data_IF_455568100216
#
_entry.id   IF_455568100216
#
_cell.length_a   1.000
_cell.length_b   1.000
_cell.length_c   1.000
_cell.angle_alpha   90.00
_cell.angle_beta   90.00
_cell.angle_gamma   90.00
#
_symmetry.space_group_name_H-M   'P 1'
#
loop_
_entity.id
_entity.type
_entity.pdbx_description
1 polymer ?
#
# COMPACT_ATOMS: atom_id res chain seq x y z
N UNK A 1 39.98 -20.15 -11.55
CA UNK A 1 39.65 -20.66 -10.07
C UNK A 1 40.29 -19.69 -8.92
N UNK A 2 41.69 -19.30 -9.34
CA UNK A 2 41.67 -17.93 -7.65
C UNK A 2 41.69 -16.16 -8.56
N UNK A 3 41.33 -16.48 -9.31
CA UNK A 3 40.76 -15.10 -9.51
C UNK A 3 39.02 -15.04 -9.11
N UNK A 4 38.41 -16.19 -10.05
CA UNK A 4 37.14 -16.51 -9.90
C UNK A 4 37.00 -16.01 -7.93
N UNK A 5 37.01 -16.86 -7.55
CA UNK A 5 36.91 -16.66 -5.91
C UNK A 5 37.81 -15.17 -5.52
N UNK A 6 38.35 -14.36 -5.66
CA UNK A 6 38.75 -13.11 -5.15
C UNK A 6 37.58 -11.99 -5.62
N UNK A 7 36.59 -12.66 -7.26
CA UNK A 7 35.88 -11.79 -7.40
C UNK A 7 34.77 -12.19 -6.52
N UNK A 8 34.12 -13.14 -6.13
CA UNK A 8 33.37 -13.61 -5.08
C UNK A 8 33.24 -12.86 -3.61
N UNK A 9 35.06 -12.94 -3.22
CA UNK A 9 34.94 -12.26 -2.22
C UNK A 9 34.57 -10.60 -1.87
N UNK A 10 35.15 -9.98 -3.35
CA UNK A 10 34.82 -8.44 -3.10
C UNK A 10 33.59 -8.29 -3.06
N UNK A 11 33.12 -8.90 -3.82
CA UNK A 11 31.09 -8.89 -4.37
C UNK A 11 30.69 -8.98 -3.43
N UNK A 12 30.57 -9.95 -2.32
CA UNK A 12 30.12 -10.10 -0.79
C UNK A 12 30.33 -9.12 0.03
N UNK A 13 31.93 -8.37 0.08
CA UNK A 13 32.42 -7.39 0.67
C UNK A 13 31.79 -5.63 0.12
N UNK A 14 31.57 -5.96 -0.73
CA UNK A 14 30.74 -4.51 -1.51
C UNK A 14 29.20 -4.54 -1.15
N UNK A 15 28.27 -5.97 -0.71
CA UNK A 15 27.07 -6.17 -0.46
C UNK A 15 26.84 -6.15 0.80
N UNK A 16 28.09 -6.38 1.85
CA UNK A 16 27.96 -6.06 3.51
C UNK A 16 27.93 -4.57 3.39
N UNK A 17 28.60 -3.77 2.65
CA UNK A 17 28.87 -2.35 2.67
C UNK A 17 27.45 -1.89 2.24
N UNK A 18 27.06 -2.55 1.13
CA UNK A 18 25.57 -1.73 0.57
C UNK A 18 24.45 -1.64 1.69
N UNK A 19 24.59 -2.96 2.58
CA UNK A 19 23.58 -3.41 3.49
C UNK A 19 23.87 -2.45 4.38
N UNK A 20 24.95 -1.93 4.85
CA UNK A 20 25.09 -1.05 5.90
C UNK A 20 24.65 0.27 5.91
N UNK A 21 24.75 0.53 4.46
CA UNK A 21 24.69 2.25 3.99
C UNK A 21 23.07 2.44 3.63
N UNK A 22 22.79 1.48 3.39
CA UNK A 22 20.95 1.36 2.89
C UNK A 22 20.15 0.60 3.13
N UNK A 23 18.66 1.26 3.90
CA UNK A 23 18.05 0.03 4.65
C UNK A 23 16.44 0.22 3.39
N UNK A 24 15.61 -0.50 3.40
CA UNK A 24 14.59 -0.64 2.88
C UNK A 24 13.66 -0.19 3.71
N UNK A 25 13.15 1.25 2.56
CA UNK A 25 12.47 2.30 2.77
C UNK A 25 11.53 2.52 3.84
N UNK A 26 11.29 2.72 4.82
CA UNK A 26 9.98 2.39 5.82
C UNK A 26 8.48 2.72 5.62
N UNK A 27 8.35 4.08 4.63
CA UNK A 27 7.40 4.43 3.77
C UNK A 27 6.61 3.49 2.73
N UNK A 28 7.31 2.63 2.10
CA UNK A 28 6.89 1.63 0.88
C UNK A 28 7.48 0.33 1.40
N UNK A 29 8.36 -0.45 2.13
CA UNK A 29 8.64 -1.44 2.81
C UNK A 29 9.36 -2.05 1.44
N UNK A 30 10.31 -1.14 1.16
CA UNK A 30 11.14 -1.41 -0.24
C UNK A 30 10.90 -1.70 -1.77
N UNK A 31 9.17 -1.30 -1.31
CA UNK A 31 8.48 -1.60 -3.38
C UNK A 31 9.04 -0.45 -4.08
N UNK A 32 9.59 0.82 -3.09
CA UNK A 32 9.19 1.86 -3.85
C UNK A 32 7.79 2.62 -4.16
N UNK A 33 6.69 1.59 -4.16
CA UNK A 33 5.60 2.11 -4.54
C UNK A 33 4.48 2.35 -3.40
N UNK A 34 3.81 3.24 -2.85
CA UNK A 34 2.59 3.09 -2.01
C UNK A 34 1.17 3.38 -2.78
N UNK A 35 0.44 2.50 -1.93
CA UNK A 35 -1.32 2.76 -2.20
C UNK A 35 -2.01 4.53 -2.05
N UNK A 36 -1.82 4.89 -3.29
CA UNK A 36 -2.74 6.10 -3.45
C UNK A 36 -4.00 6.48 -2.24
N UNK A 37 -3.56 7.44 -1.80
CA UNK A 37 -4.60 8.13 -0.82
C UNK A 37 -5.75 7.93 -1.31
N UNK A 38 -6.28 8.18 -1.94
CA UNK A 38 -7.63 8.19 -2.61
C UNK A 38 -8.03 6.24 -2.82
N UNK A 39 -7.35 5.59 -3.04
CA UNK A 39 -7.71 4.30 -3.26
C UNK A 39 -7.62 3.63 -1.56
N UNK A 40 -6.80 3.66 -0.88
CA UNK A 40 -6.76 3.47 0.35
C UNK A 40 -8.40 3.86 1.16
N UNK A 41 -8.73 4.95 0.82
CA UNK A 41 -9.64 5.65 1.27
C UNK A 41 -11.02 5.18 0.57
N UNK A 42 -11.30 4.84 -0.47
CA UNK A 42 -12.07 3.66 -1.39
C UNK A 42 -11.70 2.51 -1.01
N UNK A 43 -10.68 1.28 -0.97
CA UNK A 43 -10.61 0.41 -0.26
C UNK A 43 -11.61 0.29 1.13
N UNK A 44 -11.02 0.92 2.31
CA UNK A 44 -11.83 1.21 3.41
C UNK A 44 -12.91 0.98 3.60
N UNK A 45 -13.43 2.29 2.67
CA UNK A 45 -15.08 2.24 2.26
C UNK A 45 -15.69 1.09 1.94
N UNK A 46 -15.28 0.42 0.90
CA UNK A 46 -15.46 -1.27 -0.01
C UNK A 46 -15.72 -1.90 1.82
N UNK A 47 -14.52 -1.65 2.24
CA UNK A 47 -14.65 -2.96 3.49
C UNK A 47 -15.93 -2.50 4.46
N UNK A 48 -16.00 -1.78 4.62
CA UNK A 48 -17.15 -1.28 5.45
C UNK A 48 -18.61 -1.55 5.09
N UNK A 49 -18.62 -1.53 3.56
CA UNK A 49 -19.70 -1.72 2.83
C UNK A 49 -19.55 -3.15 2.84
N UNK A 50 -19.06 -4.16 2.50
CA UNK A 50 -19.13 -5.65 2.73
C UNK A 50 -19.70 -5.70 4.27
N UNK A 51 -19.21 -5.40 5.58
CA UNK A 51 -19.25 -5.36 6.36
C UNK A 51 -21.01 -5.93 6.75
N UNK A 52 -21.33 -3.93 6.28
CA UNK A 52 -22.87 -3.97 6.22
C UNK A 52 -24.20 -5.03 5.65
N UNK A 53 -23.50 -5.45 4.74
CA UNK A 53 -24.17 -6.41 3.85
C UNK A 53 -24.12 -7.70 4.11
N UNK A 54 -23.01 -8.03 5.05
CA UNK A 54 -23.32 -8.95 5.54
C UNK A 54 -24.45 -9.25 7.09
N UNK A 55 -24.48 -8.11 7.81
CA UNK A 55 -24.61 -7.92 8.87
C UNK A 55 -26.09 -7.42 8.20
N UNK A 56 -26.78 -7.04 7.32
CA UNK A 56 -28.10 -6.79 6.41
C UNK A 56 -28.44 -8.20 6.15
N UNK A 57 -27.60 -8.82 5.44
CA UNK A 57 -28.11 -10.43 5.15
C UNK A 57 -28.13 -11.52 6.79
N UNK A 58 -27.59 -11.11 7.77
CA UNK A 58 -28.08 -12.11 8.89
C UNK A 58 -29.43 -11.52 9.20
N UNK A 59 -29.28 -9.82 9.29
CA UNK A 59 -30.95 -9.67 9.62
C UNK A 59 -31.90 -9.80 9.36
N UNK A 60 -31.61 -10.26 8.37
CA UNK A 60 -33.00 -10.27 7.49
C UNK A 60 -33.08 -12.30 7.18
N UNK A 61 -31.93 -12.90 7.03
CA UNK A 61 -32.44 -14.68 7.62
C UNK A 61 -33.11 -14.63 8.67
N UNK A 62 -32.81 -13.76 10.05
CA UNK A 62 -33.63 -13.95 11.45
C UNK A 62 -35.01 -13.37 11.31
N UNK A 63 -35.23 -12.88 10.51
CA UNK A 63 -36.59 -12.05 10.33
C UNK A 63 -37.60 -13.35 10.68
N UNK A 64 -38.73 -13.10 11.56
CA UNK A 64 -39.55 -14.24 11.16
C UNK A 64 -40.66 -13.37 9.64
N UNK A 65 -40.92 -14.75 9.23
CA UNK A 65 -42.00 -14.89 8.12
C UNK A 65 -43.23 -13.70 8.73
N UNK A 66 -43.14 -12.81 7.61
CA UNK A 66 -44.16 -12.01 7.78
C UNK A 66 -45.42 -12.36 7.21
N UNK A 67 -46.36 -12.20 7.64
CA UNK A 67 -48.07 -12.39 7.33
C UNK A 67 -47.68 -11.55 6.03
N UNK A 68 -47.90 -11.32 4.80
CA UNK A 68 -48.39 -10.65 3.47
C UNK A 68 -49.46 -9.67 3.68
N UNK A 69 -49.26 -8.46 3.65
CA UNK A 69 -50.12 -7.66 3.80
C UNK A 69 -49.85 -6.68 4.28
N UNK A 70 -49.02 -5.32 3.28
CA UNK A 70 -48.71 -4.09 3.86
C UNK A 70 -48.29 -3.44 2.33
N UNK A 71 -49.12 -2.49 2.00
CA UNK A 71 -48.70 -1.68 1.07
C UNK A 71 -47.53 -0.75 1.37
N UNK A 72 -47.08 -0.64 0.40
CA UNK A 72 -45.62 0.54 0.55
C UNK A 72 -44.34 -0.22 0.47
N UNK A 73 -43.92 -1.33 -0.10
CA UNK A 73 -42.79 -2.10 0.91
C UNK A 73 -41.37 -0.99 0.49
N UNK A 74 -41.33 -0.35 1.45
CA UNK A 74 -39.77 -0.03 1.40
C UNK A 74 -38.82 -0.37 1.07
N UNK A 75 -37.98 -0.14 -0.15
CA UNK A 75 -36.71 -1.10 -0.28
C UNK A 75 -36.17 -1.97 0.66
N UNK A 76 -36.38 -3.22 0.47
CA UNK A 76 -36.34 -4.22 2.12
C UNK A 76 -34.04 -3.95 2.24
N UNK A 77 -34.02 -3.46 3.46
CA UNK A 77 -32.26 -3.13 3.72
C UNK A 77 -31.53 -3.89 2.87
N UNK A 78 -31.70 -4.70 2.33
CA UNK A 78 -30.63 -5.66 1.24
C UNK A 78 -30.44 -4.77 0.04
N UNK A 79 -31.77 -4.70 -0.09
CA UNK A 79 -31.77 -3.67 -1.23
C UNK A 79 -30.61 -2.39 -1.53
N UNK A 80 -31.12 -1.74 -0.90
CA UNK A 80 -30.66 -0.42 -0.29
C UNK A 80 -28.91 -0.38 -0.18
N UNK A 81 -28.81 -1.71 0.35
CA UNK A 81 -27.21 -1.57 0.77
C UNK A 81 -26.25 -2.59 -0.83
N UNK A 82 -26.85 -2.98 -1.56
CA UNK A 82 -26.72 -3.49 -2.89
C UNK A 82 -26.72 -2.36 -3.86
N UNK A 83 -27.12 -1.47 -3.38
CA UNK A 83 -27.32 -0.22 -4.73
C UNK A 83 -26.42 0.38 -4.17
N UNK A 84 -26.27 0.51 -2.83
CA UNK A 84 -24.76 1.76 -2.19
C UNK A 84 -23.66 0.84 -2.40
N UNK A 85 -23.29 -0.72 -2.29
CA UNK A 85 -22.18 -1.28 -3.16
C UNK A 85 -22.29 -1.08 -4.64
N UNK A 86 -22.91 -0.66 -5.52
CA UNK A 86 -23.17 -1.04 -6.93
C UNK A 86 -22.62 0.66 -7.32
N UNK A 87 -22.85 1.56 -6.39
CA UNK A 87 -22.65 2.62 -6.41
C UNK A 87 -20.92 3.03 -6.19
N UNK A 88 -20.82 2.68 -5.16
CA UNK A 88 -19.46 2.67 -4.27
C UNK A 88 -18.53 1.72 -5.46
N UNK A 89 -19.08 0.86 -6.39
CA UNK A 89 -18.12 0.19 -7.30
C UNK A 89 -18.39 1.17 -8.75
N UNK A 90 -19.00 2.16 -8.84
CA UNK A 90 -18.84 2.95 -9.37
C UNK A 90 -17.58 4.09 -9.81
N UNK A 91 -17.94 4.55 -8.41
CA UNK A 91 -17.14 5.39 -7.92
C UNK A 91 -15.58 5.20 -7.71
N UNK A 92 -15.06 4.33 -8.12
CA UNK A 92 -13.39 4.17 -8.70
C UNK A 92 -12.86 4.89 -8.93
N UNK A 93 -11.81 5.12 -8.32
CA UNK A 93 -10.40 6.24 -8.26
C UNK A 93 -10.07 6.01 -9.84
N UNK A 94 -9.69 7.18 -10.52
CA UNK A 94 -9.56 6.85 -12.18
C UNK A 94 -7.71 7.23 -12.15
N UNK A 95 -7.09 7.41 -11.12
CA UNK A 95 -6.28 7.26 -10.81
C UNK A 95 -5.13 6.28 -10.34
N UNK A 96 -4.04 6.12 -10.78
CA UNK A 96 -3.18 4.93 -10.46
C UNK A 96 -3.51 4.35 -9.08
N UNK A 97 -3.95 3.08 -8.80
CA UNK A 97 -3.90 2.19 -7.72
C UNK A 97 -2.17 2.74 -6.75
N UNK A 98 -1.27 2.73 -7.04
CA UNK A 98 0.06 3.06 -6.50
C UNK A 98 0.68 3.96 -7.20
N UNK A 99 1.39 4.93 -6.38
CA UNK A 99 2.23 5.95 -6.80
C UNK A 99 3.66 5.79 -6.18
N UNK A 100 4.78 6.46 -6.88
CA UNK A 100 5.87 6.40 -6.61
C UNK A 100 6.09 6.56 -5.45
N UNK A 101 6.84 5.80 -4.64
CA UNK A 101 6.90 6.63 -3.02
C UNK A 101 7.58 8.03 -2.72
N UNK A 102 6.84 9.08 -2.45
CA UNK A 102 7.73 9.94 -1.93
C UNK A 102 8.98 10.04 -1.26
N UNK A 103 9.20 9.26 0.24
CA UNK A 103 9.83 9.18 0.78
C UNK A 103 11.52 8.84 -0.17
N UNK A 104 11.42 7.52 -0.68
CA UNK A 104 12.64 6.83 -1.10
C UNK A 104 12.53 7.50 -2.78
N UNK A 105 11.56 7.87 -3.17
CA UNK A 105 11.59 8.14 -4.89
C UNK A 105 11.43 7.35 -5.63
N UNK A 106 10.87 6.10 -5.10
CA UNK A 106 10.78 5.06 -6.20
C UNK A 106 12.13 4.02 -6.12
N UNK A 107 13.28 4.23 -5.13
CA UNK A 107 14.08 3.34 -5.26
C UNK A 107 13.93 2.10 -4.49
N UNK A 108 12.34 2.46 -3.18
CA UNK A 108 13.00 1.23 -2.43
C UNK A 108 13.43 1.54 -1.40
N UNK A 109 14.93 2.05 -1.18
CA UNK A 109 15.87 2.24 -0.77
C UNK A 109 16.01 3.56 0.36
N UNK A 110 16.29 3.46 0.96
CA UNK A 110 16.72 5.16 1.94
C UNK A 110 18.38 5.18 2.68
N UNK A 111 18.84 5.97 3.07
CA UNK A 111 20.63 5.79 3.57
C UNK A 111 19.81 5.49 4.95
N UNK A 112 20.71 4.59 5.59
CA UNK A 112 21.04 4.10 7.31
C UNK A 112 22.07 5.68 7.79
N UNK A 113 21.88 5.96 9.47
CA UNK A 113 22.64 6.73 9.49
C UNK A 113 24.41 6.29 9.24
N UNK A 114 24.19 5.74 8.91
CA UNK A 114 25.87 5.63 8.38
C UNK A 114 26.40 5.75 6.72
N UNK A 115 25.02 5.59 6.07
CA UNK A 115 24.77 5.89 4.41
C UNK A 115 24.92 7.58 4.52
N UNK A 116 24.47 8.10 5.42
CA UNK A 116 24.44 9.45 5.49
C UNK A 116 25.55 10.40 6.34
N UNK A 117 26.48 9.74 7.11
CA UNK A 117 27.79 9.80 7.26
C UNK A 117 28.77 9.77 5.94
N UNK A 118 28.54 8.53 5.42
CA UNK A 118 29.31 8.24 4.03
C UNK A 118 29.21 9.13 3.07
N UNK A 119 27.40 9.62 2.76
CA UNK A 119 27.48 10.58 1.66
C UNK A 119 27.85 12.48 2.41
N UNK A 120 28.06 12.37 3.65
CA UNK A 120 28.64 13.66 4.07
C UNK A 120 29.82 13.76 3.41
N UNK A 121 31.04 12.50 3.73
CA UNK A 121 32.42 12.25 3.31
C UNK A 121 32.97 12.89 2.23
N UNK A 122 31.76 11.78 1.26
CA UNK A 122 32.42 12.21 -0.44
C UNK A 122 31.71 13.13 -0.58
N UNK A 123 30.67 14.06 -0.49
CA UNK A 123 30.56 15.68 -0.43
C UNK A 123 31.58 16.70 -0.09
N UNK A 124 32.37 16.53 1.20
CA UNK A 124 33.12 17.15 1.67
C UNK A 124 34.65 17.00 0.49
N UNK A 125 34.71 16.21 0.03
CA UNK A 125 35.77 15.57 -0.88
C UNK A 125 35.29 16.34 -1.68
N UNK A 126 34.36 16.32 -2.57
CA UNK A 126 33.87 16.81 -4.12
C UNK A 126 33.84 15.12 -4.96
N UNK A 127 33.31 14.65 -4.64
CA UNK A 127 32.96 13.04 -4.81
C UNK A 127 31.27 13.36 -5.44
N UNK A 128 30.38 13.70 -4.69
CA UNK A 128 29.38 13.94 -4.86
C UNK A 128 28.74 15.44 -4.62
N UNK A 129 27.83 16.02 -5.64
CA UNK A 129 26.90 17.27 -5.00
C UNK A 129 25.99 17.25 -4.02
N UNK A 130 25.97 18.11 -3.00
CA UNK A 130 24.95 18.14 -2.08
C UNK A 130 23.84 18.98 -3.18
N UNK A 131 22.51 18.42 -3.15
CA UNK A 131 21.22 18.73 -3.67
C UNK A 131 20.41 19.40 -2.76
#
# INVERSE_FOLDING_TARGET
MDRDRRADDAADHWMRLLEALECDCAGCDGTGWTLNAQWREWQQRATELVAVAHAARRAHELRPAQVPGGIDAEPAIVAVVERAIADHMRSRPAEPEETVCDACRGTGRQLTPAGHLFTDLLARHGFVRQW
#
